data_IF_835784904622
#
_entry.id   IF_835784904622
#
_cell.length_a   1.000
_cell.length_b   1.000
_cell.length_c   1.000
_cell.angle_alpha   90.00
_cell.angle_beta   90.00
_cell.angle_gamma   90.00
#
_symmetry.space_group_name_H-M   'P 1'
#
loop_
_entity.id
_entity.type
_entity.pdbx_description
1 polymer ?
#
# COMPACT_ATOMS: atom_id res chain seq x y z
N UNK A 1 -13.66 -13.83 7.10
CA UNK A 1 -15.01 -13.20 6.88
C UNK A 1 -15.10 -11.62 5.87
N UNK A 2 -16.25 -10.88 6.02
CA UNK A 2 -15.76 -9.96 5.86
C UNK A 2 -15.86 -8.66 6.87
N UNK A 3 -14.86 -7.90 6.85
CA UNK A 3 -14.29 -6.86 7.94
C UNK A 3 -14.62 -5.72 8.03
N UNK A 4 -14.67 -5.37 6.94
CA UNK A 4 -15.08 -4.06 6.76
C UNK A 4 -15.45 -3.65 5.20
N UNK A 5 -16.84 -3.02 5.08
CA UNK A 5 -17.67 -2.56 3.81
C UNK A 5 -18.02 -1.32 3.90
N UNK A 6 -18.06 -0.45 3.01
CA UNK A 6 -17.99 1.00 2.31
C UNK A 6 -18.83 0.35 1.17
N UNK A 7 -20.17 1.29 1.43
CA UNK A 7 -20.81 1.27 -0.14
C UNK A 7 -21.36 2.81 -0.79
N UNK A 8 -20.85 3.17 -1.56
CA UNK A 8 -21.08 4.04 -2.26
C UNK A 8 -20.82 5.44 -1.63
N UNK A 9 -19.88 5.26 -0.61
CA UNK A 9 -19.13 6.37 -0.29
C UNK A 9 -19.12 7.28 -0.69
N UNK A 10 -18.75 8.97 -0.31
CA UNK A 10 -18.95 9.74 -1.31
C UNK A 10 -18.30 11.48 -0.32
N UNK A 11 -17.78 11.87 -0.44
CA UNK A 11 -17.05 13.23 0.56
C UNK A 11 -17.09 14.16 -0.56
N UNK A 12 -17.88 15.54 -0.34
CA UNK A 12 -17.60 17.08 -0.95
C UNK A 12 -17.52 18.00 0.14
N UNK A 13 -16.32 18.60 -0.16
CA UNK A 13 -16.00 19.75 0.75
C UNK A 13 -16.32 20.84 -0.44
N UNK A 14 -17.47 21.51 0.12
CA UNK A 14 -18.22 22.59 -0.51
C UNK A 14 -18.45 22.36 -2.15
N UNK A 15 -17.57 22.75 -3.19
CA UNK A 15 -17.92 22.49 -4.56
C UNK A 15 -17.20 21.32 -4.97
N UNK A 16 -15.98 21.14 -4.26
CA UNK A 16 -15.27 19.76 -4.85
C UNK A 16 -15.58 18.27 -4.13
N UNK A 17 -15.73 17.35 -5.26
CA UNK A 17 -15.88 16.17 -4.93
C UNK A 17 -14.63 15.77 -4.51
N UNK A 18 -14.05 15.36 -3.31
CA UNK A 18 -12.93 14.62 -3.36
C UNK A 18 -13.19 12.94 -3.13
N UNK A 19 -14.23 12.04 -2.64
CA UNK A 19 -14.47 10.83 -3.30
C UNK A 19 -15.72 10.84 -3.53
N UNK A 20 -16.00 10.15 -4.99
CA UNK A 20 -17.19 10.11 -5.68
C UNK A 20 -17.53 8.32 -5.55
N UNK A 21 -18.48 8.27 -4.73
CA UNK A 21 -18.88 6.61 -4.88
C UNK A 21 -17.93 5.52 -4.90
N UNK A 22 -16.93 5.55 -3.73
CA UNK A 22 -16.56 4.46 -3.28
C UNK A 22 -17.43 2.89 -3.11
N UNK A 23 -17.43 2.32 -3.69
CA UNK A 23 -17.29 0.72 -2.73
C UNK A 23 -15.80 -0.16 -2.53
N UNK A 24 -15.92 -0.85 -1.57
CA UNK A 24 -15.01 -1.41 -0.82
C UNK A 24 -15.07 -2.69 -0.34
N UNK A 25 -14.39 -3.61 -0.01
CA UNK A 25 -14.77 -4.73 0.51
C UNK A 25 -13.90 -5.58 1.44
N UNK A 26 -13.28 -5.73 2.48
CA UNK A 26 -12.23 -5.82 3.36
C UNK A 26 -12.36 -7.19 3.83
N UNK A 27 -11.46 -8.21 3.66
CA UNK A 27 -11.98 -9.66 4.34
C UNK A 27 -10.48 -9.17 5.76
N UNK A 28 -11.01 -10.47 6.60
CA UNK A 28 -10.03 -10.62 8.05
C UNK A 28 -8.48 -10.73 7.67
N UNK A 29 -7.88 -10.35 7.80
CA UNK A 29 -6.23 -10.80 7.76
C UNK A 29 -5.72 -10.42 6.58
N UNK A 30 -6.38 -9.43 5.71
CA UNK A 30 -5.56 -8.67 4.32
C UNK A 30 -5.15 -7.79 4.70
N UNK A 31 -3.84 -7.43 3.72
CA UNK A 31 -3.48 -6.42 3.42
C UNK A 31 -4.07 -5.84 2.18
N UNK A 32 -4.58 -4.66 2.08
CA UNK A 32 -4.95 -3.70 1.24
C UNK A 32 -4.68 -2.25 0.98
N UNK A 33 -3.66 -2.55 -0.34
CA UNK A 33 -3.23 -1.26 -0.52
C UNK A 33 -4.52 -0.01 -1.24
N UNK A 34 -4.34 1.31 -1.19
CA UNK A 34 -4.74 2.33 -1.74
C UNK A 34 -3.80 3.06 -2.63
N UNK A 35 -3.74 2.71 -3.75
CA UNK A 35 -2.83 3.53 -4.55
C UNK A 35 -3.34 4.24 -5.03
N UNK A 36 -2.59 5.51 -5.25
CA UNK A 36 -2.73 6.42 -6.66
C UNK A 36 -1.59 7.80 -6.48
N UNK A 37 -2.11 8.57 -6.68
CA UNK A 37 -1.19 10.04 -6.96
C UNK A 37 -1.64 10.58 -5.62
N UNK A 38 -0.97 11.67 -5.58
CA UNK A 38 -0.91 12.76 -4.63
C UNK A 38 -2.64 13.68 -4.72
N UNK A 39 -3.22 13.85 -4.03
CA UNK A 39 -4.67 14.28 -4.09
C UNK A 39 -5.83 13.65 -4.61
N UNK A 40 -5.69 12.32 -4.94
CA UNK A 40 -6.61 11.26 -5.75
C UNK A 40 -7.29 11.07 -4.86
N UNK A 41 -7.43 11.25 -3.19
CA UNK A 41 -8.52 11.12 -2.48
C UNK A 41 -8.38 10.06 -1.18
N UNK A 42 -7.37 9.43 -1.39
CA UNK A 42 -6.38 7.81 -0.59
C UNK A 42 -6.89 8.36 1.02
N UNK A 43 -6.49 9.69 1.84
CA UNK A 43 -6.66 9.72 2.96
C UNK A 43 -7.88 10.69 3.44
N UNK A 44 -8.46 11.44 2.05
CA UNK A 44 -10.03 11.34 2.65
C UNK A 44 -10.42 9.97 2.88
N UNK A 45 -10.41 9.20 2.19
CA UNK A 45 -11.41 7.78 2.20
C UNK A 45 -10.75 6.89 3.68
N UNK A 46 -9.32 6.89 3.76
CA UNK A 46 -9.01 6.61 4.96
C UNK A 46 -9.86 7.28 6.32
N UNK A 47 -9.72 8.93 6.39
CA UNK A 47 -10.94 9.62 7.31
C UNK A 47 -12.36 9.45 7.46
N UNK A 48 -12.46 8.90 5.94
CA UNK A 48 -14.72 8.39 5.79
C UNK A 48 -13.93 7.06 7.36
N UNK A 49 -13.81 6.54 6.67
CA UNK A 49 -13.25 4.45 6.98
C UNK A 49 -12.97 5.24 8.46
N UNK A 50 -11.85 5.61 9.12
CA UNK A 50 -11.77 5.72 10.89
C UNK A 50 -12.75 6.26 11.32
N UNK A 51 -14.07 7.13 10.81
CA UNK A 51 -14.73 7.74 11.37
C UNK A 51 -14.10 9.12 11.78
N UNK A 52 -13.12 9.70 11.65
CA UNK A 52 -12.55 11.11 11.70
C UNK A 52 -13.38 12.29 11.21
N UNK A 53 -14.05 12.13 9.86
CA UNK A 53 -14.81 13.04 9.08
C UNK A 53 -16.05 11.74 8.66
N UNK A 54 -17.47 12.92 8.57
CA UNK A 54 -18.46 12.24 8.23
C UNK A 54 -18.53 12.08 6.37
N UNK A 55 -18.85 10.82 6.04
CA UNK A 55 -19.61 10.64 4.86
C UNK A 55 -20.30 11.74 4.37
N UNK A 56 -20.69 12.21 2.98
CA UNK A 56 -21.76 13.28 2.18
C UNK A 56 -22.91 12.07 2.39
N UNK A 57 -22.57 10.88 1.76
CA UNK A 57 -23.46 10.00 1.23
C UNK A 57 -22.46 8.37 1.19
N UNK A 58 -23.66 7.17 1.40
CA UNK A 58 -23.07 6.06 1.29
C UNK A 58 -22.95 5.81 2.98
N UNK A 59 -22.57 4.35 3.00
CA UNK A 59 -22.32 3.78 4.07
C UNK A 59 -21.15 3.00 4.93
N UNK A 60 -20.90 2.68 5.93
CA UNK A 60 -19.44 2.33 6.31
C UNK A 60 -19.75 1.45 7.27
N UNK A 61 -19.53 0.10 7.45
CA UNK A 61 -19.58 -0.97 8.37
C UNK A 61 -18.40 -1.45 8.76
N UNK A 62 -17.94 -2.17 9.83
CA UNK A 62 -16.68 -2.68 10.56
C UNK A 62 -17.19 -3.69 11.49
N UNK A 63 -17.23 -4.99 10.99
CA UNK A 63 -17.99 -6.36 11.51
C UNK A 63 -19.69 -5.74 12.16
N UNK A 64 -20.03 -4.93 11.59
CA UNK A 64 -21.86 -4.25 11.72
C UNK A 64 -21.85 -3.48 12.33
N UNK A 65 -20.35 -2.78 12.69
CA UNK A 65 -20.54 -1.49 13.53
C UNK A 65 -20.78 -0.11 12.35
N UNK A 66 -20.91 0.89 13.08
CA UNK A 66 -21.30 2.14 12.22
C UNK A 66 -20.14 3.33 13.10
N UNK A 67 -19.49 3.69 12.30
CA UNK A 67 -18.33 4.47 12.67
C UNK A 67 -18.35 5.69 13.49
N UNK A 68 -19.89 6.08 13.92
CA UNK A 68 -20.37 6.88 15.44
C UNK A 68 -20.09 6.12 16.49
N UNK A 69 -20.25 5.08 16.68
CA UNK A 69 -20.29 3.66 17.67
C UNK A 69 -18.85 3.89 18.16
N UNK A 70 -18.54 3.86 19.64
CA UNK A 70 -17.11 3.65 20.44
C UNK A 70 -17.01 2.31 20.22
N UNK A 71 -17.73 1.54 20.08
CA UNK A 71 -16.87 -0.17 19.34
C UNK A 71 -16.40 -0.19 18.38
N UNK A 72 -16.47 0.52 17.40
CA UNK A 72 -15.98 0.54 16.37
C UNK A 72 -14.50 1.30 16.24
N UNK A 73 -14.45 2.60 17.19
CA UNK A 73 -13.15 3.10 17.49
C UNK A 73 -11.96 2.15 18.14
N UNK A 74 -12.69 1.07 18.89
CA UNK A 74 -12.17 -0.16 19.66
C UNK A 74 -11.37 -0.90 19.25
N UNK A 75 -12.18 -1.32 17.62
CA UNK A 75 -11.97 -2.34 16.23
C UNK A 75 -10.70 -1.87 15.82
N UNK A 76 -10.34 -0.86 15.66
CA UNK A 76 -9.64 0.16 14.98
C UNK A 76 -8.17 0.55 15.36
N UNK A 77 -6.76 0.43 15.15
CA UNK A 77 -5.73 1.50 14.89
C UNK A 77 -5.65 2.62 13.80
N UNK A 78 -4.71 3.41 13.95
CA UNK A 78 -4.97 4.48 12.95
C UNK A 78 -3.52 5.21 12.99
N UNK A 79 -2.56 5.28 11.81
CA UNK A 79 -1.48 5.74 11.92
C UNK A 79 -1.32 7.18 10.46
N UNK A 80 -1.50 8.31 11.12
CA UNK A 80 -1.49 9.28 10.18
C UNK A 80 -0.51 9.68 9.46
N UNK A 81 -0.02 9.61 8.43
CA UNK A 81 1.09 10.86 7.73
C UNK A 81 2.01 11.33 8.57
N UNK A 82 1.06 12.10 9.03
CA UNK A 82 1.89 13.10 10.30
C UNK A 82 1.90 12.53 12.09
N UNK A 83 2.73 12.51 12.35
CA UNK A 83 2.52 12.35 13.96
C UNK A 83 1.65 12.88 14.78
N UNK A 84 0.57 12.08 15.70
CA UNK A 84 0.03 12.62 17.01
C UNK A 84 -0.12 12.49 18.01
N UNK A 85 1.69 11.97 17.79
CA UNK A 85 2.11 12.21 19.46
C UNK A 85 2.63 13.25 20.16
N UNK A 86 2.15 13.09 21.53
CA UNK A 86 3.13 14.25 22.30
C UNK A 86 4.43 14.24 22.27
N UNK A 87 5.36 15.26 22.03
CA UNK A 87 6.83 15.37 21.57
C UNK A 87 7.26 15.33 23.04
N UNK A 88 7.02 15.99 24.04
CA UNK A 88 7.08 16.38 25.35
C UNK A 88 7.44 15.17 25.87
N UNK A 89 6.24 13.85 26.74
CA UNK A 89 6.26 12.78 27.36
C UNK A 89 7.57 11.98 26.37
N UNK A 90 7.72 10.70 27.44
CA UNK A 90 8.61 9.76 26.44
C UNK A 90 7.77 8.90 25.91
N UNK A 91 8.79 8.17 25.16
CA UNK A 91 8.12 6.92 23.89
C UNK A 91 7.31 5.84 25.21
N UNK A 92 7.69 5.62 26.30
CA UNK A 92 6.98 4.56 27.28
C UNK A 92 5.74 5.17 27.24
N UNK A 93 5.69 6.64 27.95
CA UNK A 93 4.32 7.44 28.26
C UNK A 93 3.53 7.62 26.90
N UNK A 94 3.80 7.51 26.12
CA UNK A 94 3.17 7.72 24.51
C UNK A 94 2.16 6.53 24.80
N UNK A 95 2.92 5.69 24.95
CA UNK A 95 2.07 3.75 24.54
C UNK A 95 1.15 3.34 25.53
N UNK A 96 1.63 3.97 27.17
CA UNK A 96 0.92 3.90 28.16
C UNK A 96 -0.31 4.62 28.16
N UNK A 97 -0.65 6.10 27.66
CA UNK A 97 -1.40 7.16 27.73
C UNK A 97 -2.42 6.17 26.58
N UNK A 98 -2.10 5.49 25.71
CA UNK A 98 -3.05 5.01 24.83
C UNK A 98 -2.94 3.79 25.48
N UNK A 99 -2.49 2.72 25.87
CA UNK A 99 -2.75 1.73 26.96
C UNK A 99 -4.14 1.92 27.45
N UNK A 100 -4.07 3.03 28.75
CA UNK A 100 -4.72 3.11 29.39
C UNK A 100 -6.39 4.21 29.34
N UNK A 101 -6.45 4.15 28.10
CA UNK A 101 -8.00 4.59 27.15
C UNK A 101 -8.65 3.28 27.46
N UNK A 102 -8.48 2.04 27.32
CA UNK A 102 -9.00 0.94 26.87
C UNK A 102 -8.79 0.09 27.95
N UNK A 103 -9.99 -0.77 28.19
CA UNK A 103 -9.80 -1.78 29.60
C UNK A 103 -9.00 -3.22 29.25
N UNK A 104 -8.80 -3.65 30.20
CA UNK A 104 -7.76 -4.94 29.63
C UNK A 104 -6.84 -5.02 28.97
N UNK A 105 -6.19 -4.29 28.88
CA UNK A 105 -4.46 -3.85 27.88
C UNK A 105 -4.05 -5.48 28.47
N UNK A 106 -3.24 -6.16 27.58
CA UNK A 106 -2.35 -6.98 27.62
C UNK A 106 -1.07 -7.05 27.67
N UNK A 107 -0.12 -6.69 28.84
CA UNK A 107 1.09 -6.26 29.35
C UNK A 107 1.79 -7.17 28.65
N UNK A 108 1.88 -8.66 28.15
CA UNK A 108 2.55 -9.59 27.38
C UNK A 108 2.72 -8.76 25.57
N UNK A 109 1.91 -8.67 25.42
CA UNK A 109 1.51 -7.82 23.93
C UNK A 109 1.93 -6.82 24.28
N UNK A 110 1.90 -5.84 25.18
CA UNK A 110 2.54 -4.44 24.89
C UNK A 110 4.07 -4.41 24.88
N UNK A 111 4.47 -5.92 25.85
CA UNK A 111 6.24 -5.66 25.81
C UNK A 111 6.57 -6.34 24.89
N UNK A 112 5.93 -7.15 24.32
CA UNK A 112 6.27 -7.68 23.10
C UNK A 112 6.23 -6.51 21.54
N UNK A 113 5.21 -5.78 21.46
CA UNK A 113 5.18 -4.73 20.55
C UNK A 113 6.38 -4.02 20.80
N UNK A 114 6.90 -3.81 21.69
CA UNK A 114 8.25 -3.07 22.33
C UNK A 114 9.35 -3.42 21.96
N UNK A 115 9.72 -4.85 22.20
CA UNK A 115 10.87 -5.81 21.63
C UNK A 115 10.66 -5.72 19.92
N UNK A 116 9.79 -6.16 19.31
CA UNK A 116 9.41 -6.38 18.01
C UNK A 116 9.77 -5.03 17.24
N UNK A 117 9.23 -4.00 17.80
CA UNK A 117 9.16 -2.66 17.09
C UNK A 117 10.84 -1.74 17.41
N UNK A 118 11.54 -2.73 18.45
CA UNK A 118 13.07 -2.28 18.63
C UNK A 118 12.75 -1.23 19.26
N UNK A 119 11.70 -0.91 20.26
CA UNK A 119 11.72 0.57 20.81
C UNK A 119 12.35 0.07 22.23
N UNK A 120 12.88 -0.71 22.96
CA UNK A 120 13.16 -0.94 24.18
C UNK A 120 14.20 -0.13 24.74
N UNK A 121 15.39 0.28 23.78
CA UNK A 121 16.32 1.33 24.21
C UNK A 121 16.27 2.54 24.08
N UNK A 122 15.19 3.48 23.71
CA UNK A 122 14.29 4.60 23.47
C UNK A 122 13.32 4.65 24.34
N UNK A 123 12.77 3.97 25.17
CA UNK A 123 11.65 4.12 26.10
C UNK A 123 11.54 5.29 26.87
N UNK A 124 12.63 5.85 27.17
CA UNK A 124 12.84 7.22 28.33
C UNK A 124 13.19 8.40 27.67
N UNK A 125 13.47 7.87 26.24
CA UNK A 125 14.05 9.50 25.52
C UNK A 125 12.48 10.17 25.31
N UNK A 126 12.16 11.49 25.48
CA UNK A 126 11.19 12.14 24.58
C UNK A 126 11.07 11.83 23.19
N UNK A 127 9.38 11.87 23.01
CA UNK A 127 9.50 11.23 21.28
C UNK A 127 9.49 12.36 20.35
N UNK A 128 9.64 14.03 20.83
CA UNK A 128 10.58 15.12 20.07
C UNK A 128 12.08 14.80 19.53
N UNK A 129 12.69 14.08 20.53
CA UNK A 129 13.85 13.67 20.05
C UNK A 129 14.63 12.44 19.27
N UNK A 130 13.33 11.74 18.60
CA UNK A 130 13.85 10.86 18.09
C UNK A 130 13.80 11.34 16.59
N UNK A 131 14.80 10.12 16.13
CA UNK A 131 14.77 10.43 14.41
C UNK A 131 13.17 9.86 13.98
N UNK A 132 13.21 10.06 12.41
CA UNK A 132 11.70 10.12 11.86
C UNK A 132 11.24 8.48 11.80
N UNK A 133 12.42 7.70 11.29
CA UNK A 133 11.97 5.91 11.46
C UNK A 133 11.94 5.68 13.12
N UNK A 134 12.54 5.75 14.12
CA UNK A 134 12.17 5.51 15.38
C UNK A 134 10.87 6.44 15.89
N UNK A 135 10.98 7.55 15.38
CA UNK A 135 9.02 8.12 15.79
C UNK A 135 7.95 7.16 14.65
N UNK A 136 8.08 6.80 13.76
CA UNK A 136 6.86 5.51 12.66
C UNK A 136 7.09 4.56 13.60
N UNK A 137 7.87 4.28 13.98
CA UNK A 137 7.42 2.86 14.58
C UNK A 137 7.46 3.03 15.92
N UNK A 138 7.17 3.86 17.18
CA UNK A 138 6.36 4.37 17.96
C UNK A 138 5.08 4.71 17.62
N UNK A 139 4.97 4.87 16.91
CA UNK A 139 3.26 5.23 15.91
C UNK A 139 2.62 4.04 15.94
N UNK A 140 3.07 3.25 15.30
CA UNK A 140 2.53 2.19 14.63
C UNK A 140 2.52 1.39 16.20
N UNK A 141 3.29 1.23 16.92
CA UNK A 141 3.04 0.58 18.34
C UNK A 141 2.29 0.94 19.07
N UNK A 142 1.98 1.99 18.89
CA UNK A 142 1.08 2.62 19.93
C UNK A 142 -0.40 2.36 19.53
N UNK A 143 -0.32 2.52 18.00
CA UNK A 143 -1.67 2.11 17.33
C UNK A 143 -2.11 0.77 17.52
N UNK A 144 -1.14 0.05 17.95
CA UNK A 144 -1.38 -1.62 18.04
C UNK A 144 -1.91 -1.89 19.63
N UNK A 145 -1.48 -1.14 20.64
CA UNK A 145 -1.19 -1.74 22.09
C UNK A 145 -2.61 -2.47 22.20
N UNK A 146 -3.90 -1.84 21.61
CA UNK A 146 -4.89 -2.07 22.04
C UNK A 146 -5.60 -3.58 21.35
N UNK A 147 -4.70 -4.17 20.52
CA UNK A 147 -5.18 -5.29 19.51
C UNK A 147 -6.37 -4.57 18.72
N UNK A 148 -6.07 -4.41 17.60
CA UNK A 148 -7.04 -3.42 16.81
C UNK A 148 -7.34 -4.65 15.99
N UNK A 149 -8.89 -5.04 15.41
CA UNK A 149 -8.81 -5.99 14.67
C UNK A 149 -8.48 -5.84 12.76
N UNK A 150 -8.45 -3.81 12.95
CA UNK A 150 -8.01 -3.00 11.54
C UNK A 150 -7.18 -2.22 11.96
N UNK A 151 -6.00 -2.35 11.32
CA UNK A 151 -4.86 -1.17 11.20
C UNK A 151 -4.60 -0.31 10.28
N UNK A 152 -5.07 1.05 10.20
CA UNK A 152 -5.00 2.10 8.93
C UNK A 152 -3.55 2.67 8.90
N UNK A 153 -3.06 3.02 7.71
CA UNK A 153 -1.64 3.31 7.68
C UNK A 153 -1.86 4.21 6.99
N UNK A 154 -1.36 6.05 7.17
CA UNK A 154 -1.46 6.73 5.48
C UNK A 154 -0.27 6.82 5.11
N UNK A 155 0.28 6.26 4.31
CA UNK A 155 1.71 6.66 3.89
C UNK A 155 2.89 6.14 4.75
N UNK A 156 2.89 4.66 5.41
CA UNK A 156 3.96 4.43 6.12
C UNK A 156 4.95 4.14 6.28
N UNK A 157 5.76 4.25 4.88
CA UNK A 157 7.43 4.50 4.40
C UNK A 157 7.56 5.65 4.04
N UNK A 158 6.61 6.91 4.00
CA UNK A 158 7.17 7.71 3.67
C UNK A 158 8.79 8.23 4.65
N UNK A 159 9.91 8.59 3.55
CA UNK A 159 10.91 9.21 4.04
C UNK A 159 11.88 8.76 5.33
N UNK A 160 11.52 7.09 5.46
CA UNK A 160 11.95 5.66 6.14
C UNK A 160 13.04 5.36 5.20
N UNK A 161 14.16 4.66 5.80
CA UNK A 161 15.38 3.88 5.51
C UNK A 161 14.83 2.58 5.59
N UNK A 162 15.83 1.63 4.38
CA UNK A 162 15.48 0.53 4.18
C UNK A 162 15.12 -0.98 5.54
N UNK A 163 16.38 -0.11 6.43
CA UNK A 163 15.97 -1.25 7.56
C UNK A 163 15.11 -0.73 8.55
N UNK A 164 14.74 0.50 9.00
CA UNK A 164 13.33 0.81 9.37
C UNK A 164 12.21 -0.04 8.71
N UNK A 165 12.13 0.11 7.28
CA UNK A 165 10.88 -0.20 6.87
C UNK A 165 10.77 -1.93 7.11
N UNK A 166 11.85 -2.57 6.43
CA UNK A 166 11.94 -4.15 6.91
C UNK A 166 11.84 -4.25 8.24
N UNK A 167 12.10 -3.17 9.62
CA UNK A 167 11.52 -4.13 11.13
C UNK A 167 10.04 -3.43 10.94
N UNK A 168 9.33 -2.40 10.05
CA UNK A 168 8.16 -2.00 10.51
C UNK A 168 6.78 -3.36 9.45
N UNK A 169 7.71 -3.32 8.45
CA UNK A 169 6.75 -4.96 7.33
C UNK A 169 6.82 -5.80 8.16
N UNK A 170 8.02 -6.58 8.80
CA UNK A 170 8.51 -7.85 9.75
C UNK A 170 7.25 -7.77 10.50
N UNK A 171 7.15 -6.97 11.52
CA UNK A 171 6.38 -6.95 13.05
C UNK A 171 5.23 -7.36 12.25
N UNK A 172 4.45 -6.18 11.15
CA UNK A 172 3.00 -6.65 10.65
C UNK A 172 2.61 -7.55 10.04
N UNK A 173 3.22 -7.90 9.36
CA UNK A 173 3.18 -9.77 8.72
C UNK A 173 3.53 -10.19 9.76
N UNK A 174 4.27 -10.39 10.97
CA UNK A 174 3.86 -11.42 11.91
C UNK A 174 2.71 -11.20 12.93
N UNK A 175 2.02 -9.90 13.01
CA UNK A 175 0.82 -9.89 13.00
C UNK A 175 -0.40 -10.74 12.62
N UNK A 176 -0.32 -10.03 11.25
CA UNK A 176 -1.08 -10.81 10.27
C UNK A 176 -1.19 -11.93 10.33
N UNK A 177 0.30 -13.04 10.58
CA UNK A 177 0.08 -14.61 10.50
C UNK A 177 -0.72 -15.05 11.82
N UNK A 178 0.14 -14.30 13.14
CA UNK A 178 -0.14 -14.46 14.52
C UNK A 178 -1.31 -14.48 14.75
N UNK A 179 -1.86 -13.35 14.36
CA UNK A 179 -3.20 -12.53 15.15
C UNK A 179 -4.44 -12.01 14.07
N UNK A 180 -4.12 -12.76 13.20
CA UNK A 180 -5.50 -12.24 12.22
C UNK A 180 -5.47 -10.38 11.70
N UNK A 181 -4.19 -10.29 12.19
CA UNK A 181 -4.50 -8.47 12.46
C UNK A 181 -5.03 -8.28 10.26
N UNK A 182 -5.89 -7.46 10.32
CA UNK A 182 -6.08 -6.50 8.42
C UNK A 182 -5.36 -5.36 8.55
N UNK A 183 -4.76 -5.00 7.54
CA UNK A 183 -4.06 -3.71 7.44
C UNK A 183 -4.72 -2.97 6.00
N UNK A 184 -4.92 -1.60 6.37
CA UNK A 184 -5.53 -1.20 4.94
C UNK A 184 -4.04 0.26 5.10
N UNK A 185 -3.29 0.47 3.96
CA UNK A 185 -2.87 1.22 3.97
C UNK A 185 -3.05 2.30 2.65
N UNK A 186 -2.72 3.73 2.95
CA UNK A 186 -1.98 4.63 1.40
C UNK A 186 -1.10 4.24 1.06
N UNK A 187 -0.89 4.54 -0.09
CA UNK A 187 0.67 4.36 -0.41
C UNK A 187 0.92 5.83 -2.33
N UNK A 188 1.89 5.90 -2.27
CA UNK A 188 2.16 5.84 -3.85
C UNK A 188 3.43 5.34 -4.19
N UNK A 189 4.12 4.43 -3.03
CA UNK A 189 4.92 3.51 -3.80
C UNK A 189 4.10 2.31 -4.04
N UNK A 190 5.10 1.93 -5.71
CA UNK A 190 4.49 0.54 -6.05
C UNK A 190 4.74 -0.70 -5.47
N UNK A 191 6.03 -0.45 -4.79
CA UNK A 191 6.46 -1.69 -4.33
C UNK A 191 5.70 -2.16 -2.97
N UNK A 192 4.96 -0.86 -2.44
CA UNK A 192 4.44 -1.26 -1.41
C UNK A 192 2.81 -2.26 -1.63
N UNK A 193 2.33 -1.46 -2.44
CA UNK A 193 1.28 -2.22 -3.46
C UNK A 193 1.54 -3.30 -4.37
N UNK A 194 2.37 -4.03 -4.29
CA UNK A 194 3.19 -5.62 -4.83
C UNK A 194 3.11 -6.41 -4.03
N UNK A 195 3.15 -6.02 -2.59
CA UNK A 195 3.17 -6.51 -1.02
C UNK A 195 1.59 -7.34 -0.98
N UNK A 196 0.34 -6.35 -1.51
CA UNK A 196 -0.37 -6.60 -0.85
C UNK A 196 -1.38 -7.64 -1.52
N UNK A 197 -2.60 -7.88 -0.75
CA UNK A 197 -3.65 -9.11 -0.89
C UNK A 197 -4.52 -8.57 -2.18
N UNK A 198 -4.75 -7.25 -1.82
CA UNK A 198 -5.54 -6.69 -2.85
C UNK A 198 -5.56 -5.19 -2.98
N UNK A 199 -5.70 -4.68 -4.09
CA UNK A 199 -5.40 -3.36 -4.53
C UNK A 199 -6.26 -2.41 -5.43
N UNK A 200 -7.16 -1.45 -4.32
CA UNK A 200 -7.93 -0.17 -4.96
C UNK A 200 -6.99 0.80 -5.45
N UNK A 201 -7.10 0.74 -6.68
CA UNK A 201 -6.19 2.39 -7.44
C UNK A 201 -7.05 3.38 -8.00
N UNK A 202 -7.10 4.37 -7.13
CA UNK A 202 -7.74 5.68 -6.80
C UNK A 202 -7.22 6.88 -7.68
N UNK A 203 -7.71 7.12 -8.47
CA UNK A 203 -7.65 8.67 -8.94
C UNK A 203 -8.79 9.52 -9.45
N UNK A 204 -8.54 10.65 -9.49
CA UNK A 204 -9.57 12.04 -9.04
C UNK A 204 -10.74 11.49 -8.29
N UNK A 205 -10.84 10.63 -6.68
CA UNK A 205 -11.87 10.49 -6.07
C UNK A 205 -12.57 8.86 -6.40
N UNK A 206 -12.17 8.28 -7.44
CA UNK A 206 -12.98 7.23 -7.92
C UNK A 206 -11.81 6.45 -7.77
N UNK A 207 -12.27 4.64 -7.78
CA UNK A 207 -11.45 3.47 -7.63
C UNK A 207 -11.91 3.62 -9.48
N UNK A 208 -10.88 3.21 -9.79
CA UNK A 208 -10.71 2.90 -11.66
C UNK A 208 -10.19 1.98 -11.51
N UNK A 209 -9.71 0.69 -11.13
CA UNK A 209 -9.62 -0.84 -10.61
C UNK A 209 -9.04 -0.89 -9.66
N UNK A 210 -9.59 -2.24 -9.22
CA UNK A 210 -9.39 -3.13 -8.12
C UNK A 210 -9.44 -4.48 -8.22
N UNK A 211 -8.22 -5.56 -7.81
CA UNK A 211 -8.17 -6.54 -7.80
C UNK A 211 -6.89 -7.02 -6.73
N UNK A 212 -6.53 -8.29 -7.14
CA UNK A 212 -5.51 -8.81 -6.31
C UNK A 212 -4.03 -8.84 -7.13
N UNK A 213 -3.03 -8.23 -6.64
CA UNK A 213 -1.66 -8.14 -7.41
C UNK A 213 -1.60 -8.82 -8.87
N UNK A 214 -1.99 -10.02 -8.40
CA UNK A 214 -1.56 -10.92 -9.56
C UNK A 214 -3.03 -10.69 -10.66
N UNK A 215 -4.00 -10.35 -10.72
CA UNK A 215 -5.23 -10.03 -11.61
C UNK A 215 -4.80 -8.95 -12.33
N UNK A 216 -4.43 -7.84 -11.37
CA UNK A 216 -3.76 -6.27 -11.86
C UNK A 216 -2.80 -6.73 -12.87
N UNK A 217 -1.90 -7.02 -13.08
CA UNK A 217 -1.26 -7.78 -13.91
C UNK A 217 -1.36 -8.65 -14.92
N UNK A 218 -1.94 -9.10 -14.74
CA UNK A 218 -2.83 -10.04 -16.09
C UNK A 218 -3.36 -9.06 -16.73
N UNK A 219 -4.25 -8.22 -16.19
CA UNK A 219 -5.05 -7.21 -16.83
C UNK A 219 -4.93 -6.06 -17.64
N UNK A 220 -3.47 -5.70 -17.21
CA UNK A 220 -2.75 -4.17 -17.19
C UNK A 220 -1.41 -4.19 -17.29
N UNK A 221 -0.43 -5.35 -16.83
CA UNK A 221 0.63 -4.94 -16.73
C UNK A 221 0.84 -5.97 -18.35
N UNK A 222 2.77 -5.18 -18.46
CA UNK A 222 2.79 -5.40 -19.97
C UNK A 222 4.37 -6.34 -19.75
N UNK A 223 4.93 -7.29 -20.09
CA UNK A 223 5.83 -7.81 -20.18
C UNK A 223 6.88 -6.98 -21.27
N UNK A 224 7.96 -6.69 -20.90
CA UNK A 224 9.00 -6.10 -21.75
C UNK A 224 9.93 -6.56 -22.14
N UNK A 225 10.48 -6.60 -22.88
CA UNK A 225 11.78 -7.45 -23.43
C UNK A 225 12.52 -6.54 -24.42
N UNK A 226 13.56 -5.96 -23.48
CA UNK A 226 14.14 -4.83 -24.36
C UNK A 226 15.43 -6.04 -24.83
N UNK A 227 15.99 -5.42 -26.29
CA UNK A 227 16.87 -5.96 -26.73
C UNK A 227 18.14 -5.36 -27.49
N UNK A 228 19.59 -5.35 -27.11
CA UNK A 228 20.54 -4.57 -27.46
C UNK A 228 21.07 -5.69 -29.37
N UNK A 229 21.16 -4.87 -30.69
CA UNK A 229 21.76 -5.50 -31.84
C UNK A 229 22.49 -4.50 -32.55
N UNK A 230 23.20 -5.48 -33.70
CA UNK A 230 23.95 -4.43 -34.07
C UNK A 230 23.23 -4.12 -35.41
N UNK A 231 22.24 -5.58 -36.12
CA UNK A 231 21.47 -5.42 -36.52
C UNK A 231 20.19 -5.29 -36.54
N UNK A 232 19.37 -4.26 -36.05
CA UNK A 232 17.91 -4.10 -35.73
C UNK A 232 17.11 -4.38 -36.84
N UNK A 233 17.08 -4.54 -38.34
CA UNK A 233 16.15 -4.73 -38.83
C UNK A 233 16.24 -5.61 -39.21
N UNK A 234 17.38 -6.96 -38.91
CA UNK A 234 16.71 -8.39 -39.01
C UNK A 234 16.16 -9.02 -37.59
N UNK A 235 16.06 -8.07 -36.35
CA UNK A 235 15.28 -8.65 -35.25
C UNK A 235 13.87 -7.81 -35.38
N UNK A 236 13.98 -6.64 -35.93
CA UNK A 236 12.62 -6.40 -36.15
C UNK A 236 11.80 -7.49 -37.23
N UNK A 237 12.35 -7.99 -38.11
CA UNK A 237 11.49 -8.75 -39.47
C UNK A 237 11.31 -9.98 -38.50
N UNK A 238 11.57 -10.58 -37.54
CA UNK A 238 11.35 -11.94 -36.46
C UNK A 238 10.47 -11.61 -35.66
N UNK A 239 9.92 -10.16 -35.33
CA UNK A 239 9.36 -9.75 -34.59
C UNK A 239 7.93 -10.35 -35.18
N UNK A 240 6.48 -10.37 -33.99
CA UNK A 240 5.23 -10.59 -34.31
C UNK A 240 4.41 -10.03 -34.67
N UNK A 241 3.83 -9.22 -35.72
CA UNK A 241 3.12 -8.30 -36.42
C UNK A 241 2.62 -8.06 -34.82
N UNK A 242 1.60 -8.92 -34.18
CA UNK A 242 1.00 -8.27 -33.29
C UNK A 242 1.47 -7.82 -31.65
N UNK A 243 2.84 -7.91 -31.60
CA UNK A 243 3.86 -7.21 -30.74
C UNK A 243 3.31 -5.86 -31.02
N UNK A 244 3.99 -4.95 -30.01
CA UNK A 244 3.98 -3.39 -29.69
C UNK A 244 5.67 -3.17 -29.71
N UNK A 245 6.57 -2.04 -30.62
CA UNK A 245 7.53 -2.46 -30.41
C UNK A 245 8.01 -0.90 -30.70
N UNK A 246 9.06 -0.56 -29.32
CA UNK A 246 9.31 1.27 -29.91
C UNK A 246 11.20 1.03 -29.74
N UNK A 247 11.49 1.68 -30.77
CA UNK A 247 13.10 1.49 -30.90
C UNK A 247 13.16 2.86 -29.93
N UNK A 248 14.39 2.20 -29.25
CA UNK A 248 15.55 3.45 -28.73
C UNK A 248 17.17 3.70 -29.18
N UNK A 249 17.53 4.42 -28.72
CA UNK A 249 18.83 4.85 -28.79
C UNK A 249 19.98 3.53 -28.49
N UNK A 250 19.78 2.61 -28.78
CA UNK A 250 20.70 1.64 -28.98
C UNK A 250 19.90 0.18 -29.04
N UNK A 251 18.63 0.11 -28.70
CA UNK A 251 17.78 -0.79 -28.47
C UNK A 251 17.09 -0.74 -28.76
N UNK A 252 16.00 -1.90 -28.81
CA UNK A 252 14.45 -2.21 -28.82
C UNK A 252 13.49 -2.81 -28.36
N UNK A 253 12.65 -1.96 -27.47
CA UNK A 253 11.76 -2.33 -26.57
C UNK A 253 10.83 -2.98 -26.56
N UNK A 254 10.24 -3.98 -26.54
CA UNK A 254 9.31 -5.23 -27.37
C UNK A 254 8.27 -5.56 -25.82
N UNK A 255 6.99 -5.07 -26.36
CA UNK A 255 6.02 -5.75 -25.41
C UNK A 255 5.63 -7.14 -25.94
N UNK A 256 5.46 -7.38 -24.98
CA UNK A 256 5.33 -9.50 -25.05
C UNK A 256 4.75 -9.83 -24.41
N UNK A 257 3.78 -11.12 -24.98
CA UNK A 257 2.47 -11.54 -23.98
C UNK A 257 2.83 -12.25 -22.89
N UNK A 258 3.94 -13.24 -22.83
CA UNK A 258 4.12 -13.76 -21.86
C UNK A 258 6.20 -14.06 -22.21
N UNK A 259 6.53 -14.83 -20.73
CA UNK A 259 7.77 -15.45 -20.95
C UNK A 259 8.28 -16.45 -22.00
N UNK A 260 6.88 -17.26 -22.05
CA UNK A 260 7.00 -18.29 -23.14
C UNK A 260 7.48 -17.58 -24.49
N UNK A 261 6.64 -17.22 -24.85
CA UNK A 261 6.78 -16.24 -26.27
C UNK A 261 7.72 -15.55 -26.24
N UNK A 262 8.59 -14.51 -24.99
CA UNK A 262 9.70 -14.34 -25.31
C UNK A 262 10.91 -14.87 -25.32
N UNK A 263 10.62 -16.26 -24.67
CA UNK A 263 12.02 -17.47 -24.88
C UNK A 263 12.04 -17.89 -25.97
N UNK A 264 10.70 -18.02 -26.83
CA UNK A 264 10.90 -18.69 -28.49
C UNK A 264 11.70 -17.70 -29.24
N UNK A 265 10.95 -16.32 -28.72
CA UNK A 265 11.35 -15.07 -29.37
C UNK A 265 13.17 -14.86 -29.57
N UNK A 266 13.18 -14.58 -28.69
CA UNK A 266 14.91 -15.12 -27.97
C UNK A 266 15.80 -16.29 -28.61
N UNK A 267 15.31 -17.48 -28.45
CA UNK A 267 15.73 -18.74 -29.28
C UNK A 267 16.09 -18.22 -30.96
N UNK A 268 15.37 -17.93 -31.70
CA UNK A 268 15.38 -17.44 -32.89
C UNK A 268 16.38 -16.14 -33.07
N UNK A 269 16.18 -15.44 -32.04
CA UNK A 269 17.26 -14.10 -32.59
C UNK A 269 18.88 -14.20 -31.56
N UNK A 270 18.50 -15.02 -31.25
CA UNK A 270 20.20 -15.23 -30.55
C UNK A 270 21.34 -15.11 -30.62
N UNK A 271 21.32 -15.36 -32.35
CA UNK A 271 22.43 -14.81 -33.08
C UNK A 271 22.92 -13.55 -33.66
N UNK A 272 21.75 -13.02 -33.49
CA UNK A 272 21.31 -11.39 -33.90
C UNK A 272 21.78 -10.15 -32.91
N UNK A 273 21.70 -10.52 -31.53
CA UNK A 273 21.78 -10.02 -30.38
C UNK A 273 22.59 -9.88 -29.65
N UNK A 274 23.25 -8.74 -29.14
CA UNK A 274 24.43 -8.61 -28.43
C UNK A 274 23.94 -8.44 -26.45
N UNK A 275 22.83 -8.39 -26.40
CA UNK A 275 22.51 -8.07 -25.23
C UNK A 275 20.88 -8.15 -24.99
N UNK A 276 19.92 -8.08 -24.22
CA UNK A 276 18.84 -8.37 -23.47
C UNK A 276 18.40 -8.55 -22.04
N UNK A 277 17.52 -8.13 -21.52
CA UNK A 277 16.67 -7.82 -20.52
C UNK A 277 15.09 -7.99 -20.25
N UNK A 278 14.68 -9.01 -19.79
CA UNK A 278 13.28 -9.33 -20.00
C UNK A 278 12.84 -8.74 -18.59
N UNK A 279 11.87 -7.97 -18.37
CA UNK A 279 11.28 -7.69 -17.37
C UNK A 279 9.62 -8.28 -17.27
N UNK A 280 8.90 -8.61 -16.33
CA UNK A 280 7.71 -8.54 -16.17
C UNK A 280 7.23 -7.55 -15.49
N UNK A 281 5.69 -6.89 -16.26
CA UNK A 281 5.17 -6.31 -15.70
C UNK A 281 5.06 -6.35 -14.35
N UNK A 282 4.60 -4.57 -13.73
CA UNK A 282 4.95 -4.42 -12.43
C UNK A 282 3.46 -3.26 -12.19
N UNK A 283 3.69 -3.00 -10.69
CA UNK A 283 2.48 -1.88 -10.75
C UNK A 283 2.73 -0.29 -11.31
N UNK A 284 4.04 -0.08 -11.50
CA UNK A 284 4.47 1.15 -12.40
C UNK A 284 3.24 0.40 -14.05
N UNK A 285 3.46 0.05 -14.54
CA UNK A 285 2.89 -0.47 -15.85
C UNK A 285 1.14 -0.82 -16.10
N UNK A 286 0.78 -0.68 -14.50
CA UNK A 286 -0.89 -0.97 -14.47
C UNK A 286 -1.14 0.39 -14.18
N UNK A 287 -0.42 1.01 -13.35
CA UNK A 287 -0.80 2.83 -13.06
C UNK A 287 -0.47 3.27 -14.43
N UNK A 288 0.51 3.47 -15.15
CA UNK A 288 0.57 3.99 -16.57
C UNK A 288 -0.81 3.78 -17.48
N UNK A 289 -1.46 2.38 -17.68
CA UNK A 289 -2.05 2.00 -18.59
C UNK A 289 -3.15 2.62 -17.85
N UNK A 290 -4.07 2.07 -16.78
CA UNK A 290 -4.73 2.97 -16.27
C UNK A 290 -4.83 4.74 -15.92
N UNK A 291 -3.73 5.10 -15.60
CA UNK A 291 -3.94 6.48 -15.83
C UNK A 291 -3.32 7.67 -17.34
N UNK A 292 -2.38 6.84 -17.80
CA UNK A 292 -1.61 7.46 -18.81
C UNK A 292 -0.56 8.59 -18.39
N UNK A 293 -0.58 8.74 -16.74
CA UNK A 293 0.89 9.00 -16.23
C UNK A 293 1.21 8.04 -15.08
N UNK A 294 2.67 8.41 -15.06
CA UNK A 294 3.30 8.17 -13.84
C UNK A 294 2.92 8.86 -12.25
N UNK A 295 3.57 7.80 -11.31
CA UNK A 295 3.16 8.01 -10.11
C UNK A 295 4.55 9.04 -9.75
N UNK A 296 4.34 10.22 -9.17
CA UNK A 296 5.33 11.30 -8.78
C UNK A 296 5.07 11.66 -7.24
#
# INVERSE_FOLDING_TARGET
MTLLTAKSISKTYREKVAVNHIDLTVKEGQLIAFLGPNGAGKSTTINMLTGLIQTTSGEIRLAGLDPKQKEYHHKIGVVFQNSVLDGQVTVQQNIQNRARMYKNIDLDFENQLIDDFGLTTILDQRYDTLSGGQRRRVDIARALVHQPDLLFLDEPSTGLDIQTRKVIWGTLEKLRETRGLTIILTTHYLEEAEEADFVYVIDHGEVIAHDTVKQLKEDYAQNLLTIESENKDAVLAEIDSSWSVVQEKGSLLIKVPNEHDAIDFLQRVEPMITHFEFRHGNMDDIFMALTGKEIR
#
